data_IF_978214312585
#
_entry.id   IF_978214312585
#
_cell.length_a   1.000
_cell.length_b   1.000
_cell.length_c   1.000
_cell.angle_alpha   90.00
_cell.angle_beta   90.00
_cell.angle_gamma   90.00
#
_symmetry.space_group_name_H-M   'P 1'
#
loop_
_entity.id
_entity.type
_entity.pdbx_description
1 polymer ?
#
# COMPACT_ATOMS: atom_id res chain seq x y z
N UNK A 1 -39.69 6.13 -26.33
CA UNK A 1 -39.66 4.83 -25.54
C UNK A 1 -37.94 4.29 -25.99
N UNK A 2 -36.89 4.23 -25.45
CA UNK A 2 -36.00 3.30 -26.25
C UNK A 2 -35.59 2.82 -24.90
N UNK A 3 -36.13 1.10 -24.54
CA UNK A 3 -35.27 0.03 -23.73
C UNK A 3 -33.74 -0.05 -23.62
N UNK A 4 -33.31 0.77 -22.80
CA UNK A 4 -31.52 0.45 -22.42
C UNK A 4 -31.83 -0.98 -21.71
N UNK A 5 -31.14 -1.65 -21.87
CA UNK A 5 -31.23 -2.97 -21.49
C UNK A 5 -30.50 -2.93 -20.59
N UNK A 6 -31.04 -2.91 -19.02
CA UNK A 6 -29.04 -3.22 -18.23
C UNK A 6 -28.78 -4.62 -18.10
N UNK A 7 -27.37 -4.74 -18.13
CA UNK A 7 -26.88 -5.71 -18.61
C UNK A 7 -27.42 -6.85 -17.77
N UNK A 8 -27.52 -8.16 -17.69
CA UNK A 8 -27.63 -9.38 -16.20
C UNK A 8 -26.82 -8.79 -14.89
N UNK A 9 -27.18 -9.44 -13.91
CA UNK A 9 -26.73 -8.19 -12.92
C UNK A 9 -25.81 -9.53 -12.24
N UNK A 10 -24.50 -8.82 -11.81
CA UNK A 10 -23.36 -8.95 -11.24
C UNK A 10 -23.97 -10.65 -10.28
N UNK A 11 -24.19 -11.91 -10.68
CA UNK A 11 -23.80 -13.10 -10.01
C UNK A 11 -22.58 -13.10 -9.39
N UNK A 12 -21.80 -12.13 -8.64
CA UNK A 12 -20.42 -12.42 -8.15
C UNK A 12 -20.06 -13.57 -7.83
N UNK A 13 -19.69 -14.56 -8.71
CA UNK A 13 -18.94 -15.55 -8.66
C UNK A 13 -17.55 -15.25 -7.22
N UNK A 14 -16.95 -14.25 -7.03
CA UNK A 14 -16.19 -13.74 -6.28
C UNK A 14 -16.80 -13.86 -4.13
N UNK A 15 -17.95 -15.21 -4.13
CA UNK A 15 -18.40 -15.48 -2.69
C UNK A 15 -19.03 -14.12 -1.96
N UNK A 16 -19.99 -14.70 -0.66
CA UNK A 16 -20.30 -13.52 0.11
C UNK A 16 -19.35 -13.84 1.30
N UNK A 17 -18.32 -13.07 1.46
CA UNK A 17 -17.21 -13.04 2.56
C UNK A 17 -16.26 -12.86 1.73
N UNK A 18 -15.15 -12.81 2.68
CA UNK A 18 -13.77 -12.44 2.41
C UNK A 18 -13.49 -12.81 1.01
N UNK A 19 -12.77 -11.44 0.30
CA UNK A 19 -12.67 -11.76 -1.42
C UNK A 19 -11.11 -12.58 -1.35
N UNK A 20 -10.45 -12.29 -0.47
CA UNK A 20 -8.92 -13.47 -0.79
C UNK A 20 -7.99 -12.36 -1.67
N UNK A 21 -7.54 -12.86 -2.33
CA UNK A 21 -6.70 -12.03 -3.72
C UNK A 21 -7.78 -12.52 -4.99
N UNK A 22 -7.73 -11.34 -5.43
CA UNK A 22 -7.96 -11.43 -6.99
C UNK A 22 -7.55 -10.33 -7.63
N UNK A 23 -7.68 -10.79 -9.20
CA UNK A 23 -7.19 -9.99 -9.86
C UNK A 23 -7.96 -9.78 -11.60
N UNK A 24 -7.70 -8.38 -12.07
CA UNK A 24 -8.42 -8.17 -13.46
C UNK A 24 -7.01 -8.13 -14.17
N UNK A 25 -7.69 -8.44 -15.17
CA UNK A 25 -5.92 -8.69 -16.58
C UNK A 25 -6.72 -7.83 -17.65
N UNK A 26 -7.61 -6.61 -17.29
CA UNK A 26 -8.30 -5.82 -18.24
C UNK A 26 -8.39 -4.14 -17.90
N UNK A 27 -8.03 -4.15 -16.74
CA UNK A 27 -7.96 -2.89 -16.25
C UNK A 27 -9.04 -2.54 -15.20
N UNK A 28 -9.55 -3.75 -14.24
CA UNK A 28 -10.25 -3.46 -13.19
C UNK A 28 -12.21 -3.59 -14.23
N UNK A 29 -11.90 -3.64 -15.04
CA UNK A 29 -13.40 -4.60 -16.04
C UNK A 29 -13.90 -5.55 -15.24
N UNK A 30 -13.39 -6.57 -15.39
CA UNK A 30 -13.42 -7.95 -14.71
C UNK A 30 -12.42 -8.48 -14.24
N UNK A 31 -12.86 -9.11 -13.00
CA UNK A 31 -12.30 -9.97 -11.89
C UNK A 31 -12.31 -11.39 -11.50
N UNK A 32 -11.68 -12.37 -11.37
CA UNK A 32 -11.14 -13.55 -11.28
C UNK A 32 -10.88 -13.87 -9.72
N UNK A 33 -11.34 -15.00 -8.95
CA UNK A 33 -10.11 -15.04 -7.68
C UNK A 33 -9.09 -15.78 -7.73
N UNK A 34 -8.72 -15.74 -6.96
CA UNK A 34 -6.59 -16.26 -7.55
C UNK A 34 -6.33 -17.25 -6.26
N UNK A 35 -6.23 -17.01 -4.63
CA UNK A 35 -6.38 -17.43 -3.43
C UNK A 35 -7.59 -17.24 -2.68
N UNK A 36 -7.19 -17.78 -1.47
CA UNK A 36 -8.17 -17.59 -0.24
C UNK A 36 -10.08 -17.13 -0.20
N UNK A 37 -10.55 -17.59 -1.38
CA UNK A 37 -11.91 -17.03 -1.72
C UNK A 37 -12.44 -17.43 -0.37
N UNK A 38 -13.35 -16.60 0.27
CA UNK A 38 -14.21 -16.88 1.79
C UNK A 38 -12.95 -17.25 3.14
N UNK A 39 -11.72 -16.83 2.63
CA UNK A 39 -11.03 -17.63 3.68
C UNK A 39 -10.25 -16.31 4.51
N UNK A 40 -9.99 -15.34 3.78
CA UNK A 40 -8.26 -14.16 4.00
C UNK A 40 -9.39 -12.80 3.65
N UNK A 41 -8.97 -12.16 4.43
CA UNK A 41 -9.32 -10.23 3.94
C UNK A 41 -8.10 -9.90 4.22
N UNK A 42 -7.34 -9.72 3.01
CA UNK A 42 -5.78 -8.78 3.00
C UNK A 42 -6.26 -6.90 3.53
N UNK A 43 -5.87 -6.61 5.03
CA UNK A 43 -5.84 -5.47 4.79
C UNK A 43 -4.60 -4.31 4.69
N UNK A 44 -3.82 -4.70 4.34
CA UNK A 44 -2.22 -4.20 3.47
C UNK A 44 -1.63 -5.25 2.39
N UNK A 45 -1.53 -4.96 1.70
CA UNK A 45 -1.12 -5.74 0.06
C UNK A 45 -0.05 -4.66 -0.57
N UNK A 46 1.07 -4.95 -0.96
CA UNK A 46 1.84 -4.47 -1.52
C UNK A 46 3.04 -5.24 -2.73
N UNK A 47 3.35 -4.32 -3.98
CA UNK A 47 4.40 -5.39 -4.73
C UNK A 47 5.25 -4.38 -4.64
N UNK A 48 6.77 -5.64 -4.80
CA UNK A 48 7.81 -5.10 -5.05
C UNK A 48 8.10 -4.83 -6.60
N UNK A 49 9.59 -4.28 -7.08
CA UNK A 49 9.64 -4.13 -7.99
C UNK A 49 10.25 -5.61 -8.91
N UNK A 50 10.28 -6.51 -8.39
CA UNK A 50 10.63 -7.83 -8.70
C UNK A 50 9.60 -8.56 -8.73
N UNK A 51 7.89 -7.94 -8.70
CA UNK A 51 6.98 -8.87 -8.50
C UNK A 51 6.37 -9.29 -7.68
N UNK A 52 7.06 -9.61 -6.48
CA UNK A 52 6.84 -10.47 -5.33
C UNK A 52 6.01 -9.14 -4.41
N UNK A 53 4.66 -10.09 -4.16
CA UNK A 53 4.05 -9.66 -3.50
C UNK A 53 4.18 -9.53 -2.01
N UNK A 54 3.61 -8.29 -1.11
CA UNK A 54 4.41 -8.53 0.42
C UNK A 54 2.62 -8.18 0.69
N UNK A 55 2.16 -8.77 1.99
CA UNK A 55 0.76 -8.30 2.57
C UNK A 55 0.79 -8.83 4.12
N UNK A 56 -0.30 -8.38 4.62
CA UNK A 56 -0.98 -9.12 5.93
C UNK A 56 -3.04 -8.89 5.98
N UNK A 57 -3.16 -10.42 6.24
CA UNK A 57 -4.61 -10.50 6.31
C UNK A 57 -5.15 -10.12 7.93
N UNK A 58 -6.99 -9.45 8.03
CA UNK A 58 -7.52 -9.09 9.34
C UNK A 58 -6.84 -10.27 9.80
N UNK A 59 -6.65 -9.77 11.36
CA UNK A 59 -6.26 -11.39 12.03
C UNK A 59 -5.13 -11.86 12.51
N UNK A 60 -4.54 -11.64 11.67
CA UNK A 60 -3.17 -12.26 12.06
C UNK A 60 -1.91 -11.08 11.72
N UNK A 61 -0.94 -10.98 12.64
CA UNK A 61 0.42 -10.21 12.25
C UNK A 61 1.38 -10.68 11.53
N UNK A 62 0.99 -12.04 11.09
CA UNK A 62 2.02 -12.38 9.88
C UNK A 62 2.11 -11.61 8.99
N UNK A 63 3.14 -11.88 8.21
CA UNK A 63 3.80 -10.94 7.03
C UNK A 63 3.96 -11.88 6.10
N UNK A 64 3.44 -12.04 5.36
CA UNK A 64 3.47 -13.39 4.11
C UNK A 64 3.77 -12.62 2.29
N UNK A 65 4.42 -13.59 1.88
CA UNK A 65 5.04 -13.34 0.58
C UNK A 65 4.29 -13.70 -0.54
N UNK A 66 4.04 -13.53 -1.61
CA UNK A 66 3.95 -13.92 -2.90
C UNK A 66 4.39 -13.79 -3.60
N UNK A 67 5.56 -15.12 -4.73
CA UNK A 67 6.52 -15.04 -5.85
C UNK A 67 5.55 -15.29 -6.69
N UNK A 68 4.43 -15.66 -7.25
CA UNK A 68 3.68 -15.99 -8.26
C UNK A 68 2.15 -15.64 -7.93
N UNK A 69 2.36 -13.73 -8.52
CA UNK A 69 1.19 -13.25 -8.41
C UNK A 69 0.25 -13.35 -7.92
N UNK A 70 0.60 -13.88 -6.70
CA UNK A 70 -0.47 -14.28 -5.52
C UNK A 70 -1.41 -15.50 -5.47
N UNK A 71 -0.95 -16.80 -6.45
CA UNK A 71 -1.73 -17.80 -6.61
C UNK A 71 -1.36 -19.02 -5.52
N UNK A 72 0.63 -18.73 -4.58
CA UNK A 72 0.63 -19.20 -3.45
C UNK A 72 1.28 -18.32 -2.47
N UNK A 73 0.69 -18.62 -1.26
CA UNK A 73 1.68 -17.53 -0.04
C UNK A 73 2.86 -18.07 1.17
N UNK A 74 3.41 -18.05 1.18
CA UNK A 74 4.46 -18.01 2.11
C UNK A 74 4.39 -17.06 3.80
N UNK A 75 4.50 -17.59 4.39
CA UNK A 75 4.93 -16.88 5.78
C UNK A 75 6.47 -16.47 5.45
N UNK A 76 6.90 -15.17 6.08
CA UNK A 76 8.37 -14.32 5.32
C UNK A 76 9.28 -14.69 7.07
N UNK A 77 8.35 -15.45 8.35
CA UNK A 77 8.47 -15.92 9.65
C UNK A 77 8.34 -14.45 10.50
N UNK A 78 8.20 -12.99 9.99
CA UNK A 78 7.85 -12.02 10.44
C UNK A 78 7.18 -11.42 11.08
N UNK A 79 6.48 -10.86 12.54
CA UNK A 79 5.28 -10.60 12.98
C UNK A 79 5.28 -9.19 13.41
N UNK A 80 4.26 -8.22 12.78
CA UNK A 80 4.37 -6.69 13.35
C UNK A 80 2.92 -6.69 12.91
N UNK A 81 2.47 -5.33 13.29
CA UNK A 81 1.04 -4.94 12.92
C UNK A 81 1.34 -3.55 11.65
N UNK A 82 1.09 -3.89 10.77
CA UNK A 82 1.42 -3.12 9.63
C UNK A 82 -0.03 -2.48 9.24
N UNK A 83 -0.15 -0.89 9.37
CA UNK A 83 -1.13 -0.01 9.02
C UNK A 83 -1.00 0.22 7.61
N UNK A 84 0.19 0.40 7.27
CA UNK A 84 0.29 0.56 5.39
C UNK A 84 1.53 -0.14 5.07
N UNK A 85 2.11 -0.58 3.85
CA UNK A 85 2.81 -1.58 3.68
C UNK A 85 3.52 -0.50 2.19
N UNK A 86 4.91 -0.21 2.01
CA UNK A 86 5.04 0.05 0.35
C UNK A 86 6.55 -0.78 0.13
N UNK A 87 6.92 -0.92 -0.89
CA UNK A 87 8.28 -1.37 -1.25
C UNK A 87 9.08 -0.34 -2.23
N UNK A 88 10.40 -0.07 -1.78
CA UNK A 88 10.99 1.03 -2.73
C UNK A 88 11.81 0.08 -3.67
N UNK A 89 12.40 1.48 -4.63
CA UNK A 89 13.46 0.95 -5.99
C UNK A 89 14.34 -0.37 -5.23
N UNK A 90 14.83 -0.61 -4.13
CA UNK A 90 15.54 -1.24 -3.29
C UNK A 90 15.27 -2.52 -3.07
N UNK A 91 13.81 -2.62 -3.09
CA UNK A 91 13.39 -3.76 -2.25
C UNK A 91 12.99 -3.74 -1.01
N UNK A 92 13.97 -2.54 -0.32
CA UNK A 92 13.33 -2.69 1.01
C UNK A 92 12.18 -2.22 1.14
N UNK A 93 11.16 -3.32 2.12
CA UNK A 93 9.69 -3.07 2.50
C UNK A 93 9.56 -2.06 3.71
N UNK A 94 8.91 -1.04 3.78
CA UNK A 94 8.62 -0.42 4.98
C UNK A 94 6.91 -0.41 5.07
N UNK A 95 6.81 -0.65 6.27
CA UNK A 95 5.66 -0.56 6.89
C UNK A 95 5.34 0.60 7.78
N UNK A 96 4.25 1.25 7.85
CA UNK A 96 3.87 1.92 9.49
C UNK A 96 2.79 1.25 10.21
N UNK A 97 3.49 1.40 11.30
CA UNK A 97 3.08 0.67 13.12
C UNK A 97 2.57 1.53 13.69
N UNK A 98 2.62 0.91 14.70
CA UNK A 98 2.14 1.98 15.97
C UNK A 98 3.02 2.41 16.67
N UNK A 99 4.22 2.02 16.48
CA UNK A 99 5.77 2.22 17.44
C UNK A 99 6.32 3.06 16.47
N UNK A 100 5.53 3.77 15.52
CA UNK A 100 6.20 4.47 14.21
C UNK A 100 6.46 3.60 12.79
N UNK A 101 7.34 3.92 11.90
CA UNK A 101 7.35 3.18 10.23
C UNK A 101 8.99 2.17 10.88
N UNK A 102 8.93 1.19 10.46
CA UNK A 102 9.66 0.34 10.33
C UNK A 102 9.85 -0.51 9.20
N UNK A 103 10.88 -0.90 8.51
CA UNK A 103 11.70 -1.51 7.56
C UNK A 103 12.66 -2.63 7.35
N UNK A 104 12.12 -3.66 6.40
CA UNK A 104 12.78 -4.73 5.97
C UNK A 104 13.68 -4.72 4.99
N UNK A 105 15.09 -5.22 5.01
CA UNK A 105 15.68 -5.76 3.66
C UNK A 105 16.37 -6.63 3.47
N UNK A 106 15.19 -7.86 4.03
CA UNK A 106 15.69 -9.12 3.89
C UNK A 106 14.23 -9.91 3.26
N UNK A 107 13.59 -9.37 2.72
CA UNK A 107 12.71 -10.06 2.47
C UNK A 107 11.38 -10.32 3.31
N UNK A 108 11.24 -9.41 3.81
CA UNK A 108 10.38 -9.30 5.30
C UNK A 108 9.85 -10.14 6.02
N UNK A 109 11.52 -10.59 6.53
CA UNK A 109 11.79 -11.97 7.51
C UNK A 109 12.25 -11.11 8.79
N UNK A 110 13.06 -10.09 8.63
CA UNK A 110 12.80 -9.13 10.21
C UNK A 110 12.78 -7.35 9.60
N UNK A 111 12.42 -6.72 10.40
CA UNK A 111 11.88 -5.51 10.97
C UNK A 111 12.43 -4.65 11.91
N UNK A 112 13.12 -3.52 11.47
CA UNK A 112 13.65 -3.04 12.62
C UNK A 112 13.00 -1.44 12.27
N UNK A 113 13.05 -0.54 13.60
CA UNK A 113 12.71 0.88 13.10
C UNK A 113 13.20 1.57 11.80
N UNK A 114 12.66 2.30 11.00
CA UNK A 114 13.20 2.70 10.12
C UNK A 114 14.04 4.13 10.61
N UNK A 115 15.40 4.59 10.59
CA UNK A 115 16.06 5.32 10.67
C UNK A 115 15.65 6.98 10.59
N UNK A 116 15.74 7.80 11.46
CA UNK A 116 15.63 9.22 11.60
C UNK A 116 14.07 9.36 10.94
N UNK A 117 12.88 8.34 11.00
CA UNK A 117 11.83 8.52 10.25
C UNK A 117 11.41 9.50 11.53
N UNK A 118 10.28 10.47 11.16
CA UNK A 118 9.11 10.75 12.04
C UNK A 118 7.82 9.92 12.12
N UNK A 119 7.52 9.92 13.29
CA UNK A 119 6.31 8.85 13.23
C UNK A 119 5.02 9.03 12.21
N UNK A 120 4.33 8.36 11.17
CA UNK A 120 3.75 8.19 10.58
C UNK A 120 3.14 7.21 10.35
N UNK A 121 1.47 7.88 10.05
CA UNK A 121 0.21 6.86 9.39
C UNK A 121 -0.12 6.78 8.49
N UNK A 122 0.54 7.10 7.53
CA UNK A 122 0.54 7.21 5.99
C UNK A 122 2.11 6.72 5.51
N UNK A 123 2.03 6.09 4.38
CA UNK A 123 3.35 6.63 3.55
C UNK A 123 3.02 5.20 2.29
N UNK A 124 3.78 6.18 0.88
CA UNK A 124 3.30 6.09 -0.56
C UNK A 124 4.89 6.07 -0.92
N UNK A 125 5.30 5.35 -1.74
CA UNK A 125 6.50 5.28 -2.78
C UNK A 125 5.87 5.83 -4.12
N UNK A 126 6.89 6.83 -4.59
CA UNK A 126 6.83 7.34 -6.38
C UNK A 126 6.70 6.06 -7.42
N UNK A 127 6.48 6.42 -8.42
CA UNK A 127 5.94 4.53 -9.31
C UNK A 127 7.27 4.45 -9.55
N UNK A 128 8.44 5.04 -9.52
CA UNK A 128 9.89 4.90 -9.91
C UNK A 128 10.68 3.66 -8.52
N UNK A 129 9.83 4.10 -7.42
CA UNK A 129 10.41 3.05 -6.03
C UNK A 129 11.10 4.25 -5.32
N UNK A 130 11.59 5.69 -6.30
CA UNK A 130 12.86 6.13 -5.52
C UNK A 130 13.06 7.34 -4.10
N UNK A 131 11.69 7.95 -4.07
CA UNK A 131 10.84 8.93 -3.52
C UNK A 131 9.76 8.21 -2.60
N UNK A 132 9.94 8.36 -1.05
CA UNK A 132 9.09 7.73 0.29
C UNK A 132 8.24 9.48 0.44
N UNK A 133 6.99 9.52 0.39
CA UNK A 133 6.46 10.13 1.29
C UNK A 133 5.24 9.83 2.20
N UNK A 134 5.04 10.39 3.29
CA UNK A 134 4.51 10.05 4.27
C UNK A 134 3.44 11.45 5.35
N UNK A 135 2.17 10.85 5.81
CA UNK A 135 1.99 11.68 6.66
C UNK A 135 1.88 11.49 8.01
N UNK A 136 2.56 12.64 8.84
CA UNK A 136 3.05 12.32 10.51
C UNK A 136 1.53 13.01 10.70
N UNK A 137 2.05 12.70 12.25
CA UNK A 137 0.98 13.82 13.33
C UNK A 137 0.85 15.40 12.94
N UNK A 138 -0.28 15.59 12.95
CA UNK A 138 -0.93 16.75 12.86
C UNK A 138 -1.02 17.18 10.98
N UNK A 139 -1.18 16.10 10.49
CA UNK A 139 -0.48 16.09 8.82
C UNK A 139 0.23 16.73 8.72
N UNK A 140 1.37 16.63 9.15
CA UNK A 140 2.36 17.03 8.58
C UNK A 140 3.14 16.24 7.55
N UNK A 141 3.44 16.41 6.33
CA UNK A 141 3.87 15.56 5.30
C UNK A 141 5.45 15.65 5.15
N UNK A 142 6.41 14.31 5.21
CA UNK A 142 7.34 14.29 5.13
C UNK A 142 7.67 13.58 3.85
N UNK A 143 9.14 13.67 3.21
CA UNK A 143 9.31 13.25 2.45
C UNK A 143 10.81 12.50 2.39
N UNK A 144 11.69 11.80 1.84
CA UNK A 144 12.81 11.46 1.53
C UNK A 144 13.23 10.46 0.42
N UNK A 145 14.43 10.04 0.00
CA UNK A 145 14.49 9.21 -1.03
C UNK A 145 15.68 8.29 -0.66
N UNK A 146 15.44 7.54 -1.73
CA UNK A 146 16.56 6.43 -1.51
C UNK A 146 18.08 6.51 -1.49
N UNK A 147 18.45 7.66 -2.56
CA UNK A 147 19.71 8.11 -2.56
C UNK A 147 20.15 8.91 -1.45
N UNK A 148 19.27 9.99 -0.98
CA UNK A 148 19.19 10.99 0.22
C UNK A 148 18.17 10.12 1.41
N UNK A 149 18.22 9.42 2.90
CA UNK A 149 17.63 8.85 2.93
C UNK A 149 16.89 10.16 4.29
N UNK A 150 17.29 10.97 3.93
CA UNK A 150 16.83 12.39 5.08
C UNK A 150 15.34 12.69 5.03
N UNK A 151 14.47 12.53 6.15
CA UNK A 151 13.09 13.09 6.11
C UNK A 151 13.25 14.34 6.21
N UNK A 152 12.38 15.42 5.21
CA UNK A 152 12.20 16.47 5.23
C UNK A 152 11.08 16.77 5.28
N UNK A 153 10.67 17.95 6.03
CA UNK A 153 9.01 18.54 6.10
C UNK A 153 8.85 19.47 4.49
N UNK A 154 7.98 18.92 4.13
CA UNK A 154 7.57 19.75 2.65
C UNK A 154 6.10 20.00 2.50
N UNK A 155 5.37 20.06 4.23
CA UNK A 155 4.16 21.08 3.91
C UNK A 155 3.31 20.22 5.37
N UNK A 156 1.92 20.66 5.03
CA UNK A 156 0.85 19.93 5.53
C UNK A 156 -0.27 19.90 4.98
N UNK A 157 -1.26 18.71 5.41
CA UNK A 157 -2.24 18.87 5.08
C UNK A 157 -3.40 19.94 5.69
N UNK A 158 -4.47 20.04 4.62
CA UNK A 158 -5.43 20.85 5.13
C UNK A 158 -6.03 20.41 6.19
N UNK A 159 -6.72 19.18 6.28
CA UNK A 159 -7.21 18.51 7.80
C UNK A 159 -6.62 17.02 7.73
N UNK A 160 -7.42 15.52 8.23
CA UNK A 160 -7.13 14.13 8.33
C UNK A 160 -7.26 13.60 7.04
N UNK A 161 -5.69 13.26 6.84
CA UNK A 161 -5.27 12.89 5.33
C UNK A 161 -5.39 11.52 5.49
N UNK A 162 -6.22 10.83 4.56
CA UNK A 162 -6.75 9.53 4.37
C UNK A 162 -5.94 8.76 3.57
N UNK A 163 -5.48 9.45 2.33
CA UNK A 163 -4.84 8.47 1.31
C UNK A 163 -3.42 9.43 0.90
N UNK A 164 -2.35 9.19 0.59
CA UNK A 164 -1.16 10.24 -0.48
C UNK A 164 -0.89 9.58 -1.27
N UNK A 165 -0.68 10.02 -2.35
CA UNK A 165 0.39 9.13 -3.29
C UNK A 165 1.31 10.26 -4.27
N UNK A 166 2.24 9.59 -4.81
CA UNK A 166 3.26 10.43 -5.50
C UNK A 166 2.40 9.99 -7.35
N UNK A 167 2.48 11.04 -8.37
CA UNK A 167 2.17 10.91 -9.13
C UNK A 167 3.54 10.52 -10.62
N UNK A 168 3.61 10.34 -11.56
CA UNK A 168 4.35 10.28 -12.28
C UNK A 168 5.29 11.11 -12.56
N UNK A 169 4.87 12.55 -12.55
CA UNK A 169 4.99 13.73 -12.90
C UNK A 169 6.19 14.41 -11.53
N UNK A 170 6.05 13.61 -10.71
CA UNK A 170 6.35 13.53 -9.19
C UNK A 170 5.32 14.98 -7.86
N UNK A 171 4.55 15.23 -8.81
CA UNK A 171 3.79 15.43 -7.76
C UNK A 171 2.90 15.13 -6.46
N UNK A 172 2.71 15.41 -5.00
CA UNK A 172 2.07 15.24 -4.58
C UNK A 172 0.42 15.20 -4.32
N UNK A 173 -0.06 14.21 -4.44
CA UNK A 173 -1.90 14.31 -4.06
C UNK A 173 -1.92 13.70 -2.78
N UNK A 174 -3.23 14.32 -1.99
CA UNK A 174 -3.24 13.97 -0.89
C UNK A 174 -5.12 14.41 -0.62
N UNK A 175 -5.65 13.48 -0.56
CA UNK A 175 -7.30 13.13 0.20
C UNK A 175 -7.07 12.92 1.16
N UNK A 176 -8.01 14.32 1.78
CA UNK A 176 -8.33 14.71 3.01
C UNK A 176 -9.70 14.94 3.67
N UNK A 177 -10.40 15.44 4.68
CA UNK A 177 -11.51 15.50 5.20
C UNK A 177 -12.11 16.77 4.50
N UNK A 178 -11.15 17.66 3.31
CA UNK A 178 -11.19 18.98 2.98
C UNK A 178 -11.34 18.59 1.81
N UNK A 179 -10.96 17.58 1.00
CA UNK A 179 -10.97 17.42 -0.51
C UNK A 179 -9.96 17.02 -1.13
N UNK A 180 -9.35 16.54 -2.38
CA UNK A 180 -8.06 16.66 -2.63
C UNK A 180 -7.35 17.92 -3.12
N UNK A 181 -5.83 17.47 -2.70
CA UNK A 181 -4.90 18.67 -3.04
C UNK A 181 -3.41 18.14 -3.74
N UNK A 182 -3.47 19.16 -4.58
CA UNK A 182 -2.19 19.05 -4.88
C UNK A 182 -0.84 19.64 -4.63
N UNK A 183 0.50 19.10 -4.54
CA UNK A 183 1.26 19.59 -4.11
C UNK A 183 2.00 19.27 -5.09
N UNK A 184 2.97 20.63 -5.90
CA UNK A 184 3.51 20.11 -7.52
C UNK A 184 4.52 20.04 -7.03
N UNK A 185 5.82 19.00 -7.86
CA UNK A 185 7.00 18.60 -7.21
C UNK A 185 7.74 19.71 -7.84
N UNK A 186 9.00 20.52 -6.86
CA UNK A 186 9.66 21.46 -6.95
C UNK A 186 10.94 21.15 -8.33
#
# INVERSE_FOLDING_TARGET
MVTRDVPPAFRSNLGEGNLGIIRSRDGGTTWEPVSFTGEKDFHVLTAGPDGTLYGQETGSAQMLASADLGATWTSTGATLLAFALVVDATGRIIATTPDGPQVSSDHGATFVPLPDSPIMSLIAVSPDGQQLIGVGSKGILWSSTTRDPSWRNIGTAHGNAQAITVTDAGDILIVDDSGLSLLPST
#
